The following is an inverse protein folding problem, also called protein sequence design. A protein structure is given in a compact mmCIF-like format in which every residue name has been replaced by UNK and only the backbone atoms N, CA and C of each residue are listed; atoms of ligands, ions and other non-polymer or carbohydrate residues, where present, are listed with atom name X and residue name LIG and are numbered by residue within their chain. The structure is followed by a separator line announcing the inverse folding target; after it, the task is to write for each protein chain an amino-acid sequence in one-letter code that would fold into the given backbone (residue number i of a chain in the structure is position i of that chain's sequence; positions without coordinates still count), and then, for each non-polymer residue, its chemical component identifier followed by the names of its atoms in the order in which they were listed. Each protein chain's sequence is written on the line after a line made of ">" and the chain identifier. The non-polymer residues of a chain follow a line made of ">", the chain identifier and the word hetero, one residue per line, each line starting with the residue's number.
data_IF_979129291180
#
_entry.id   IF_979129291180
#
_cell.length_a   1.000
_cell.length_b   1.000
_cell.length_c   1.000
_cell.angle_alpha   90.00
_cell.angle_beta   90.00
_cell.angle_gamma   90.00
#
_symmetry.space_group_name_H-M   'P 1'
#
loop_
_entity.id
_entity.type
_entity.pdbx_description
1 polymer ?
#
# COMPACT_ATOMS: atom_id res chain seq x y z
N UNK A 1 2.15 -3.27 24.03
CA UNK A 1 0.90 -4.37 24.81
C UNK A 1 0.86 -5.08 24.07
N UNK A 2 1.44 -6.07 23.30
CA UNK A 2 1.62 -7.54 22.83
C UNK A 2 2.24 -8.41 23.97
N UNK A 3 3.42 -8.23 24.87
CA UNK A 3 3.85 -7.93 26.20
C UNK A 3 2.46 -8.41 27.42
N UNK A 4 1.64 -7.30 27.11
CA UNK A 4 0.76 -7.82 28.42
C UNK A 4 -0.25 -8.26 27.63
N UNK A 5 -0.18 -8.82 26.37
CA UNK A 5 -1.49 -10.01 26.40
C UNK A 5 -2.56 -9.18 25.73
N UNK A 6 -2.43 -8.23 25.20
CA UNK A 6 -3.35 -7.46 24.37
C UNK A 6 -3.60 -7.78 22.79
N UNK A 7 -4.21 -7.91 22.24
CA UNK A 7 -4.45 -7.82 21.02
C UNK A 7 -3.97 -6.27 20.13
N UNK A 8 -3.22 -6.51 18.54
CA UNK A 8 -3.40 -4.97 18.53
C UNK A 8 -3.51 -4.41 17.31
N UNK A 9 -4.11 -3.41 16.87
CA UNK A 9 -4.14 -2.25 15.90
C UNK A 9 -3.51 -1.48 15.73
N UNK A 10 -1.99 -1.30 14.66
CA UNK A 10 -1.16 -0.63 14.89
C UNK A 10 -1.33 0.49 13.73
N UNK A 11 -1.33 1.80 13.79
CA UNK A 11 -1.27 2.86 12.88
C UNK A 11 -0.36 2.39 11.72
N UNK A 12 -0.58 2.74 10.35
CA UNK A 12 1.13 2.74 9.61
C UNK A 12 1.91 3.70 10.35
N UNK A 13 3.19 3.78 9.40
CA UNK A 13 3.95 2.49 8.85
C UNK A 13 4.03 2.10 10.62
N UNK A 14 3.93 0.56 10.54
CA UNK A 14 3.90 -0.45 12.25
C UNK A 14 5.47 -0.11 13.05
N UNK A 15 6.36 -0.44 11.75
CA UNK A 15 7.90 -0.51 11.82
C UNK A 15 8.37 0.60 10.59
N UNK A 16 9.67 0.61 11.02
CA UNK A 16 10.23 1.47 9.93
C UNK A 16 11.63 0.28 9.63
N UNK A 17 11.04 -0.79 9.99
CA UNK A 17 12.32 -2.07 9.79
C UNK A 17 11.82 -3.40 9.60
N UNK A 18 12.36 -4.38 8.39
CA UNK A 18 12.26 -5.37 8.31
C UNK A 18 11.96 -6.55 9.49
N UNK A 19 13.23 -6.21 10.46
CA UNK A 19 13.78 -7.30 11.56
C UNK A 19 12.70 -6.43 12.59
N UNK A 20 12.34 -5.44 13.21
CA UNK A 20 11.26 -5.27 13.83
C UNK A 20 9.61 -5.82 13.38
N UNK A 21 8.95 -5.15 12.27
CA UNK A 21 7.60 -6.46 12.00
C UNK A 21 8.16 -7.21 12.02
N UNK A 22 9.24 -8.42 11.97
CA UNK A 22 9.66 -10.07 12.04
C UNK A 22 9.14 -10.24 13.56
N UNK A 23 9.93 -9.58 14.18
CA UNK A 23 9.99 -10.14 15.89
C UNK A 23 8.38 -9.65 16.58
N UNK A 24 7.48 -8.30 16.01
CA UNK A 24 6.73 -8.12 16.24
C UNK A 24 5.39 -8.90 16.25
N UNK A 25 5.41 -9.80 14.94
CA UNK A 25 4.61 -10.53 14.27
C UNK A 25 4.57 -12.29 14.75
N UNK A 26 6.16 -12.36 15.34
CA UNK A 26 6.35 -13.77 16.32
C UNK A 26 6.12 -13.48 17.38
N UNK A 27 6.07 -12.55 18.19
CA UNK A 27 5.84 -12.25 19.59
C UNK A 27 4.26 -12.04 19.17
N UNK A 28 3.44 -11.72 18.69
CA UNK A 28 2.13 -11.83 18.37
C UNK A 28 1.50 -13.60 18.28
N UNK A 29 2.32 -14.34 17.24
CA UNK A 29 1.73 -15.31 17.10
C UNK A 29 2.30 -16.21 17.99
N UNK A 30 3.39 -16.02 18.85
CA UNK A 30 3.66 -16.67 20.14
C UNK A 30 2.93 -16.71 21.36
N UNK A 31 2.43 -15.89 21.34
CA UNK A 31 1.11 -15.58 22.41
C UNK A 31 -0.47 -15.44 22.36
N UNK A 32 -0.66 -16.02 20.62
CA UNK A 32 -1.77 -16.49 20.48
C UNK A 32 -3.12 -15.04 20.29
N UNK A 33 -2.09 -13.93 19.55
CA UNK A 33 -2.47 -12.52 19.39
C UNK A 33 -2.57 -12.01 18.27
N UNK A 34 -3.69 -11.40 17.98
CA UNK A 34 -3.86 -10.85 16.60
C UNK A 34 -2.88 -9.33 16.63
N UNK A 35 -2.32 -8.86 15.49
CA UNK A 35 -1.62 -7.82 15.60
C UNK A 35 -1.83 -7.49 13.96
N UNK A 36 -2.06 -6.43 13.81
CA UNK A 36 -3.09 -5.39 12.74
C UNK A 36 -1.82 -4.44 12.09
N UNK A 37 -1.46 -3.83 11.21
CA UNK A 37 -0.93 -2.94 10.68
C UNK A 37 -1.81 -2.34 9.75
N UNK A 38 -2.55 -1.18 10.17
CA UNK A 38 -3.47 -0.25 10.11
C UNK A 38 -3.65 0.63 8.14
N UNK A 39 -3.64 -0.65 7.54
CA UNK A 39 -4.33 -0.30 5.96
C UNK A 39 -5.54 -0.27 5.56
N UNK A 40 -6.52 0.75 6.25
CA UNK A 40 -7.65 0.29 6.06
C UNK A 40 -8.24 -0.48 4.59
N UNK A 41 -7.23 0.17 3.58
CA UNK A 41 -7.90 -0.42 1.89
C UNK A 41 -7.52 -1.73 1.93
N UNK A 42 -6.99 -2.04 2.44
CA UNK A 42 -6.42 -3.76 2.60
C UNK A 42 -7.86 -4.59 3.06
N UNK A 43 -8.98 -4.03 3.35
CA UNK A 43 -10.66 -4.54 3.86
C UNK A 43 -11.62 -3.93 3.42
N UNK A 44 -11.23 -2.77 2.61
CA UNK A 44 -12.46 -2.42 2.28
C UNK A 44 -12.94 -3.18 0.51
N UNK A 45 -14.31 -3.37 1.24
CA UNK A 45 -15.20 -4.38 -0.25
C UNK A 45 -14.10 -3.80 -1.63
N UNK A 46 -14.64 -3.40 -1.93
CA UNK A 46 -14.38 -2.56 -3.58
C UNK A 46 -12.47 -2.97 -3.74
N UNK A 47 -11.89 -2.59 -2.92
CA UNK A 47 -10.61 -2.98 -3.16
C UNK A 47 -9.98 -4.58 -3.30
N UNK A 48 -11.05 -5.47 -2.64
CA UNK A 48 -11.40 -7.22 -2.44
C UNK A 48 -11.67 -7.68 -3.78
N UNK A 49 -12.77 -6.86 -4.50
CA UNK A 49 -13.34 -7.13 -5.69
C UNK A 49 -12.49 -6.81 -6.65
N UNK A 50 -11.24 -5.47 -6.44
CA UNK A 50 -10.65 -5.14 -7.50
C UNK A 50 -9.51 -6.21 -7.90
N UNK A 51 -9.03 -6.76 -6.81
CA UNK A 51 -7.98 -7.85 -6.75
C UNK A 51 -8.66 -8.92 -7.09
N UNK A 52 -10.26 -9.67 -6.69
CA UNK A 52 -10.50 -10.46 -7.67
C UNK A 52 -10.36 -10.31 -8.54
N UNK A 53 -11.01 -9.34 -9.71
CA UNK A 53 -11.24 -9.02 -11.08
C UNK A 53 -9.79 -8.99 -11.15
N UNK A 54 -8.82 -8.57 -10.86
CA UNK A 54 -7.90 -8.85 -11.52
C UNK A 54 -6.67 -9.84 -11.91
N UNK A 55 -7.35 -10.84 -11.03
CA UNK A 55 -6.79 -12.47 -10.96
C UNK A 55 -7.61 -13.38 -11.62
N UNK A 56 -8.83 -12.79 -11.99
CA UNK A 56 -9.65 -13.64 -12.95
C UNK A 56 -9.35 -14.22 -13.95
N UNK A 57 -8.45 -13.51 -14.62
CA UNK A 57 -7.54 -13.53 -15.88
C UNK A 57 -8.49 -12.72 -16.82
N UNK A 58 -9.23 -12.03 -16.69
CA UNK A 58 -10.33 -10.95 -17.54
C UNK A 58 -9.17 -10.30 -18.41
N UNK A 59 -8.04 -9.58 -17.78
CA UNK A 59 -6.81 -8.60 -18.32
C UNK A 59 -5.68 -10.21 -18.64
N UNK A 60 -5.69 -10.78 -18.54
CA UNK A 60 -4.68 -11.85 -19.14
C UNK A 60 -3.57 -11.91 -17.94
N UNK A 61 -2.31 -11.77 -18.44
CA UNK A 61 -1.42 -12.04 -17.40
C UNK A 61 -0.61 -10.62 -16.83
N UNK A 62 -0.88 -10.34 -15.32
CA UNK A 62 -0.39 -8.97 -15.19
C UNK A 62 0.93 -8.59 -15.06
N UNK A 63 0.99 -8.23 -16.09
CA UNK A 63 2.78 -7.17 -16.01
C UNK A 63 2.89 -6.01 -15.51
N UNK A 64 2.06 -5.43 -15.36
CA UNK A 64 2.88 -3.43 -14.35
C UNK A 64 1.39 -3.41 -13.13
N UNK A 65 2.29 -2.64 -12.67
CA UNK A 65 0.83 -2.26 -11.35
C UNK A 65 1.54 -0.52 -10.89
N UNK A 66 0.91 0.31 -11.36
CA UNK A 66 1.17 1.85 -10.63
C UNK A 66 0.66 2.12 -9.93
N UNK A 67 0.71 2.32 -8.42
CA UNK A 67 -0.09 2.80 -8.13
C UNK A 67 0.06 4.14 -7.39
N UNK A 68 -0.61 5.35 -7.47
CA UNK A 68 -0.49 6.97 -7.35
C UNK A 68 -1.16 7.23 -6.25
N UNK A 69 -0.49 7.76 -5.04
CA UNK A 69 -1.65 8.41 -4.06
C UNK A 69 -0.47 9.60 -3.47
N UNK A 70 -1.33 11.02 -4.49
CA UNK A 70 -0.67 12.37 -3.86
C UNK A 70 -1.94 13.13 -3.42
N UNK A 71 -1.40 14.02 -2.52
CA UNK A 71 -2.15 14.82 -1.76
C UNK A 71 -1.93 15.92 -1.13
N UNK A 72 -1.73 17.47 -1.64
CA UNK A 72 -0.45 18.33 -1.41
C UNK A 72 -1.30 18.51 0.43
N UNK A 73 -0.14 18.53 1.15
CA UNK A 73 -0.16 18.71 2.58
C UNK A 73 -0.13 20.09 3.01
N UNK A 74 -0.55 21.05 3.84
CA UNK A 74 -0.27 22.19 4.39
C UNK A 74 1.39 22.18 4.84
N UNK A 75 1.54 23.54 4.33
CA UNK A 75 3.23 23.76 5.01
C UNK A 75 3.70 23.82 6.35
N UNK A 76 2.57 23.85 7.18
CA UNK A 76 2.49 23.70 8.19
C UNK A 76 1.95 22.11 9.20
N UNK A 77 1.87 21.41 8.59
CA UNK A 77 1.51 19.81 8.30
C UNK A 77 2.95 19.22 9.03
N UNK A 78 2.32 17.86 9.86
CA UNK A 78 3.84 17.40 10.16
C UNK A 78 3.96 16.64 9.12
N UNK A 79 3.43 16.48 8.16
CA UNK A 79 3.89 15.65 6.73
C UNK A 79 4.94 16.68 6.28
N UNK A 80 4.58 17.61 6.46
CA UNK A 80 6.12 18.99 6.08
C UNK A 80 6.58 19.35 6.64
N UNK A 81 6.43 18.95 7.99
CA UNK A 81 7.49 19.57 8.65
C UNK A 81 8.24 18.69 9.83
N UNK A 82 7.86 17.53 10.01
CA UNK A 82 8.58 16.66 10.87
C UNK A 82 9.89 15.82 10.24
N UNK A 83 11.08 16.04 9.71
CA UNK A 83 12.01 15.70 9.51
C UNK A 83 12.56 14.09 9.82
N UNK A 84 12.26 13.39 10.94
CA UNK A 84 11.95 11.84 11.72
C UNK A 84 11.01 11.31 10.61
N UNK A 85 10.08 11.49 10.76
CA UNK A 85 9.05 10.57 10.51
C UNK A 85 7.61 11.51 9.49
N UNK A 86 8.00 12.54 8.88
CA UNK A 86 7.10 13.05 7.87
C UNK A 86 7.89 12.89 6.70
N UNK A 87 6.92 13.24 5.48
CA UNK A 87 7.16 12.91 4.11
C UNK A 87 6.21 12.17 3.32
N UNK A 88 6.10 11.85 1.94
CA UNK A 88 5.04 11.28 1.05
C UNK A 88 5.08 9.87 1.41
N UNK A 89 6.51 9.16 1.50
CA UNK A 89 6.46 7.95 1.19
C UNK A 89 5.93 7.30 2.66
N UNK A 90 6.15 7.86 3.67
CA UNK A 90 6.12 7.35 5.26
C UNK A 90 4.50 7.60 5.24
N UNK A 91 3.50 8.74 4.90
CA UNK A 91 2.26 8.32 4.86
C UNK A 91 1.63 7.64 4.01
N UNK A 92 2.29 7.78 2.75
CA UNK A 92 1.75 6.66 1.68
C UNK A 92 1.59 5.91 0.96
N UNK A 93 3.33 5.55 1.37
CA UNK A 93 4.25 4.14 0.75
C UNK A 93 2.97 2.84 0.97
N UNK A 94 2.77 2.76 2.33
CA UNK A 94 2.08 1.25 2.46
C UNK A 94 1.10 1.06 1.59
N UNK A 95 -0.32 1.99 1.40
CA UNK A 95 -1.03 1.90 0.52
C UNK A 95 -0.59 1.74 -1.24
N UNK A 96 0.51 2.38 -1.70
CA UNK A 96 0.83 2.05 -3.22
C UNK A 96 1.51 0.77 -3.21
N UNK A 97 2.28 0.33 -1.72
CA UNK A 97 2.56 -0.91 -2.22
C UNK A 97 1.78 -2.48 -2.20
N UNK A 98 0.31 -2.29 -1.58
CA UNK A 98 -0.11 -2.70 -1.04
C UNK A 98 -1.00 -3.47 -2.51
N UNK A 99 -1.41 -2.94 -3.38
CA UNK A 99 -1.59 -3.49 -4.57
C UNK A 99 -0.77 -4.18 -5.40
N UNK A 100 0.81 -3.44 -5.62
CA UNK A 100 1.78 -4.69 -5.86
C UNK A 100 2.07 -5.53 -5.92
N UNK A 101 2.24 -5.81 -3.84
CA UNK A 101 2.43 -6.79 -3.80
C UNK A 101 1.11 -8.27 -3.50
N UNK A 102 -0.25 -7.90 -3.32
CA UNK A 102 -0.81 -8.18 -3.82
C UNK A 102 -1.56 -8.94 -5.05
N UNK A 103 -0.35 -8.67 -6.17
CA UNK A 103 -0.87 -8.72 -7.45
C UNK A 103 0.57 -9.13 -8.21
N UNK A 104 1.86 -9.09 -7.78
CA UNK A 104 2.79 -9.35 -8.15
C UNK A 104 3.79 -10.15 -7.60
N UNK A 105 3.29 -10.28 -5.84
CA UNK A 105 3.78 -10.96 -5.06
C UNK A 105 5.19 -10.07 -4.11
N UNK A 106 5.94 -10.52 -3.59
CA UNK A 106 7.20 -9.99 -3.08
C UNK A 106 8.60 -10.07 -3.39
N UNK A 107 8.49 -11.46 -4.12
CA UNK A 107 9.80 -12.08 -4.94
C UNK A 107 10.56 -10.88 -6.18
N UNK A 108 10.14 -9.40 -5.52
CA UNK A 108 10.94 -8.47 -6.54
C UNK A 108 12.41 -8.82 -6.83
N UNK A 109 13.61 -8.18 -8.09
CA UNK A 109 14.73 -9.06 -7.80
C UNK A 109 15.58 -7.41 -7.75
N UNK A 110 14.77 -6.82 -7.69
CA UNK A 110 15.57 -4.94 -7.53
C UNK A 110 14.29 -3.88 -7.59
N UNK A 111 14.91 -2.89 -6.46
CA UNK A 111 14.10 -1.76 -6.12
C UNK A 111 15.19 -0.65 -6.08
N UNK A 112 14.38 0.31 -6.76
CA UNK A 112 14.73 1.87 -7.05
C UNK A 112 13.80 2.81 -6.56
N UNK A 113 14.77 3.62 -5.50
CA UNK A 113 13.69 4.78 -5.07
C UNK A 113 14.57 5.67 -4.93
N UNK A 114 13.32 6.67 -5.54
CA UNK A 114 14.03 8.09 -6.28
C UNK A 114 12.87 9.35 -5.23
N UNK A 115 13.41 10.18 -4.83
CA UNK A 115 12.49 11.31 -4.42
C UNK A 115 13.06 12.63 -4.79
N UNK A 116 12.20 13.62 -4.42
CA UNK A 116 12.21 15.23 -4.73
C UNK A 116 12.08 15.34 -3.36
N UNK A 117 13.58 15.68 -2.60
CA UNK A 117 13.51 17.01 -1.17
C UNK A 117 12.50 17.88 -1.39
N UNK A 118 12.71 18.12 0.13
CA UNK A 118 11.86 19.03 0.52
C UNK A 118 13.25 19.55 1.73
N UNK A 119 12.73 20.94 2.64
CA UNK A 119 13.52 21.10 3.42
C UNK A 119 13.32 19.99 4.68
N UNK A 120 14.70 19.95 5.13
CA UNK A 120 15.01 18.86 6.37
C UNK A 120 15.31 17.34 5.90
N UNK A 121 15.37 17.40 4.33
CA UNK A 121 14.98 16.12 3.55
C UNK A 121 13.84 15.52 3.46
N UNK A 122 12.50 16.00 4.13
CA UNK A 122 11.71 15.48 3.88
C UNK A 122 11.40 15.37 2.21
N UNK A 123 10.86 13.79 2.20
CA UNK A 123 10.26 13.91 0.96
C UNK A 123 9.07 14.44 0.01
N UNK A 124 9.13 15.41 -0.53
CA UNK A 124 7.84 16.00 -1.14
C UNK A 124 7.12 15.26 -2.45
N UNK A 125 7.79 14.38 -2.74
CA UNK A 125 7.53 13.31 -3.68
C UNK A 125 8.02 12.11 -4.26
N UNK A 126 8.16 10.73 -3.94
CA UNK A 126 8.55 9.61 -4.31
C UNK A 126 8.18 8.88 -5.12
N UNK A 127 9.20 8.15 -5.76
CA UNK A 127 9.01 6.74 -6.68
C UNK A 127 9.77 5.94 -6.36
N UNK A 128 9.40 4.72 -6.12
CA UNK A 128 9.15 3.20 -5.59
C UNK A 128 9.27 2.34 -7.28
N UNK A 129 10.17 2.15 -7.69
CA UNK A 129 10.14 1.25 -8.65
C UNK A 129 10.73 -0.59 -8.56
N UNK A 130 9.56 -1.45 -8.66
CA UNK A 130 10.13 -2.62 -8.45
C UNK A 130 10.30 -3.54 -9.78
N UNK A 131 11.39 -4.04 -9.73
CA UNK A 131 11.35 -5.42 -11.28
C UNK A 131 11.54 -6.63 -10.35
N UNK A 132 10.50 -7.06 -11.18
CA UNK A 132 10.39 -8.76 -11.19
C UNK A 132 10.36 -9.63 -12.71
N UNK A 133 10.31 -11.15 -12.61
CA UNK A 133 10.93 -11.55 -13.33
C UNK A 133 9.87 -11.65 -14.81
N UNK A 134 8.91 -11.15 -14.45
CA UNK A 134 8.02 -10.92 -15.81
C UNK A 134 7.39 -9.91 -15.27
N UNK A 135 7.53 -8.82 -14.57
CA UNK A 135 6.62 -7.46 -14.34
C UNK A 135 7.66 -6.48 -14.02
N UNK A 136 6.66 -5.65 -13.71
CA UNK A 136 7.40 -4.25 -13.08
C UNK A 136 6.33 -3.51 -12.27
N UNK A 137 6.80 -2.67 -11.56
CA UNK A 137 5.46 -1.74 -11.11
C UNK A 137 6.07 -0.61 -10.12
N UNK A 138 5.29 0.50 -10.32
CA UNK A 138 6.06 0.97 -9.34
C UNK A 138 4.57 2.01 -8.38
N UNK A 139 5.31 2.58 -7.29
CA UNK A 139 4.47 3.25 -6.66
C UNK A 139 4.90 4.53 -6.08
N UNK A 140 3.88 5.55 -6.45
CA UNK A 140 4.29 7.06 -6.49
C UNK A 140 3.29 7.55 -5.50
N UNK A 141 4.18 8.13 -4.39
CA UNK A 141 3.96 9.26 -3.24
C UNK A 141 3.90 10.64 -3.27
N UNK A 142 3.03 11.51 -2.87
CA UNK A 142 3.46 12.83 -2.70
C UNK A 142 2.72 13.76 -1.81
N UNK A 143 3.28 14.87 -1.19
CA UNK A 143 2.89 15.85 -0.05
C UNK A 143 3.26 17.52 -0.66
N UNK A 144 4.30 17.32 -1.33
CA UNK A 144 4.20 18.67 -2.59
C UNK A 144 4.43 18.41 -3.72
N UNK A 145 3.59 17.33 -4.29
CA UNK A 145 3.33 17.36 -5.98
C UNK A 145 2.30 16.90 -5.91
N UNK A 146 1.28 17.35 -7.01
CA UNK A 146 -0.23 16.51 -6.92
C UNK A 146 0.60 15.93 -8.40
N UNK A 147 -0.27 14.76 -8.74
CA UNK A 147 -0.69 14.04 -9.87
C UNK A 147 -2.09 13.39 -9.52
N UNK A 148 -2.64 12.52 -10.91
CA UNK A 148 -3.85 12.08 -11.02
C UNK A 148 -4.30 11.04 -9.90
N UNK A 149 -3.44 10.25 -9.03
CA UNK A 149 -3.58 9.47 -7.74
C UNK A 149 -4.26 8.27 -8.28
N UNK A 150 -4.15 7.67 -9.19
CA UNK A 150 -5.00 6.55 -10.28
C UNK A 150 -4.12 5.17 -9.49
N UNK A 151 -4.78 4.31 -9.85
CA UNK A 151 -3.97 3.20 -9.71
C UNK A 151 -4.73 2.39 -11.09
N UNK A 152 -3.24 1.65 -11.86
CA UNK A 152 -3.55 1.05 -12.87
C UNK A 152 -3.00 -0.09 -13.12
N UNK A 153 -3.65 -1.39 -13.21
CA UNK A 153 -2.87 -2.88 -13.50
C UNK A 153 -3.09 -3.15 -14.80
N UNK A 154 -2.21 -3.46 -15.28
CA UNK A 154 -2.21 -3.69 -16.78
C UNK A 154 -1.53 -5.15 -16.97
N UNK A 155 -2.23 -5.46 -18.06
CA UNK A 155 -2.22 -7.06 -18.42
C UNK A 155 -2.08 -6.94 -20.03
N UNK A 156 -1.64 -8.74 -20.58
CA UNK A 156 -1.79 -9.11 -21.58
C UNK A 156 -2.56 -9.09 -22.73
N UNK A 157 -4.12 -8.74 -21.70
CA UNK A 157 -5.24 -8.67 -23.08
C UNK A 157 -6.42 -7.64 -22.37
N UNK A 158 -5.93 -6.51 -21.37
CA UNK A 158 -6.40 -5.18 -21.00
C UNK A 158 -5.70 -4.81 -19.41
N UNK A 159 -6.72 -3.77 -18.91
CA UNK A 159 -6.02 -3.24 -17.74
C UNK A 159 -7.12 -2.64 -16.99
N UNK A 160 -6.90 -2.81 -15.93
CA UNK A 160 -7.95 -1.97 -14.62
C UNK A 160 -7.15 -0.58 -14.57
N UNK A 161 -8.56 0.87 -14.74
CA UNK A 161 -8.01 1.14 -14.30
C UNK A 161 -9.38 1.91 -12.55
N UNK A 162 -8.24 1.92 -11.69
CA UNK A 162 -9.54 2.67 -10.52
C UNK A 162 -8.96 4.24 -10.27
N UNK A 163 -9.98 5.33 -10.82
CA UNK A 163 -9.51 6.23 -10.41
C UNK A 163 -9.11 7.16 -9.29
N UNK A 164 -8.70 8.43 -8.95
CA UNK A 164 -8.42 8.53 -7.60
C UNK A 164 -10.13 8.75 -6.96
N UNK A 165 -10.22 8.65 -5.81
CA UNK A 165 -8.81 8.17 -4.69
C UNK A 165 -9.39 6.63 -5.04
N UNK A 166 -8.72 5.79 -5.47
CA UNK A 166 -8.50 4.59 -5.56
C UNK A 166 -8.78 3.23 -4.70
N UNK A 167 -7.65 4.22 -3.33
CA UNK A 167 -7.74 3.59 -1.86
C UNK A 167 -8.80 3.49 -0.93
N UNK A 168 -9.96 3.98 -1.45
CA UNK A 168 -11.47 3.70 -1.07
C UNK A 168 -12.24 2.65 -1.91
N UNK A 169 -11.46 2.78 -3.10
CA UNK A 169 -11.95 1.78 -4.42
C UNK A 169 -13.48 1.90 -4.50
N UNK A 170 -14.13 2.63 -4.74
CA UNK A 170 -15.33 3.51 -4.95
C UNK A 170 -15.65 2.86 -6.66
N UNK A 171 -15.04 2.71 -7.27
CA UNK A 171 -15.06 2.41 -8.56
C UNK A 171 -14.07 2.42 -9.33
N UNK A 172 -14.10 1.45 -10.26
CA UNK A 172 -13.04 0.70 -11.13
C UNK A 172 -13.65 0.01 -12.40
N UNK A 173 -12.55 0.46 -13.71
CA UNK A 173 -13.15 -0.20 -14.70
C UNK A 173 -11.98 -0.64 -15.43
N UNK A 174 -12.49 -2.36 -16.66
CA UNK A 174 -11.83 -3.04 -17.14
C UNK A 174 -12.06 -2.80 -18.50
N UNK A 175 -10.70 -2.29 -19.17
CA UNK A 175 -10.66 -1.73 -20.45
C UNK A 175 -9.98 -2.42 -21.09
N UNK A 176 -10.19 -2.95 -22.47
CA UNK A 176 -9.57 -3.28 -23.39
C UNK A 176 -8.96 -2.86 -24.70
N UNK A 177 -8.25 -3.43 -25.13
CA UNK A 177 -7.37 -3.07 -26.95
C UNK A 177 -8.82 -2.10 -27.60
N UNK A 178 -9.58 -3.17 -28.01
CA UNK A 178 -11.16 -2.29 -28.31
C UNK A 178 -11.49 -1.22 -27.22
N UNK A 179 -11.37 -0.30 -27.49
CA UNK A 179 -11.59 0.85 -26.58
C UNK A 179 -13.56 1.08 -26.54
N UNK A 180 -14.26 0.27 -27.20
CA UNK A 180 -15.57 0.52 -27.02
C UNK A 180 -16.10 -0.85 -25.84
N UNK A 181 -14.96 -1.46 -25.14
CA UNK A 181 -15.36 -2.27 -24.40
C UNK A 181 -15.05 -2.14 -22.92
N UNK A 182 -15.79 -1.43 -22.18
CA UNK A 182 -15.21 -0.95 -21.03
C UNK A 182 -16.52 -1.64 -20.01
N UNK A 183 -15.61 -2.65 -18.94
CA UNK A 183 -16.59 -3.18 -17.71
C UNK A 183 -16.47 -2.15 -16.68
N UNK A 184 -17.30 -1.77 -16.21
CA UNK A 184 -17.44 -1.08 -14.74
C UNK A 184 -18.07 -1.48 -13.46
N UNK A 185 -17.71 -1.31 -12.18
CA UNK A 185 -17.91 -1.45 -11.13
C UNK A 185 -17.81 -0.61 -10.26
N UNK A 186 -19.11 -0.65 -9.42
CA UNK A 186 -18.91 0.00 -8.59
C UNK A 186 -19.55 -0.43 -7.29
N UNK A 187 -18.72 -1.40 -6.05
CA UNK A 187 -18.84 -1.82 -5.07
C UNK A 187 -19.12 -0.65 -4.07
N UNK A 188 -20.53 -1.35 -2.88
CA UNK A 188 -20.66 -0.61 -2.30
C UNK A 188 -19.52 -0.09 -1.21
N UNK A 189 -19.57 1.12 -1.09
CA UNK A 189 -18.53 2.03 0.45
C UNK A 189 -19.39 2.55 1.09
N UNK A 190 -18.64 2.19 2.57
CA UNK A 190 -20.00 2.93 3.90
C UNK A 190 -18.50 3.62 4.19
N UNK A 191 -18.70 5.32 4.91
CA UNK A 191 -17.91 5.75 5.54
C UNK A 191 -16.39 5.99 4.58
N UNK A 192 -15.32 6.29 5.63
CA UNK A 192 -14.16 6.40 5.32
C UNK A 192 -13.24 5.26 4.79
N UNK A 193 -13.41 4.20 5.30
CA UNK A 193 -12.66 2.58 5.16
C UNK A 193 -12.09 1.86 6.89
N UNK A 194 -12.19 2.43 7.59
CA UNK A 194 -12.06 2.47 8.79
C UNK A 194 -13.00 1.15 9.47
N UNK A 195 -14.26 1.10 9.38
CA UNK A 195 -14.99 0.07 10.27
C UNK A 195 -14.67 -0.72 9.87
N UNK A 196 -14.66 -1.03 8.14
CA UNK A 196 -14.20 -2.47 7.43
C UNK A 196 -12.94 -2.99 7.96
N UNK A 197 -11.81 -2.51 8.26
CA UNK A 197 -10.68 -2.72 9.03
C UNK A 197 -10.59 -3.28 10.65
N UNK A 198 -11.40 -2.25 11.12
CA UNK A 198 -11.97 -2.59 12.57
C UNK A 198 -12.71 -3.88 12.58
N UNK A 199 -13.61 -3.74 11.90
CA UNK A 199 -14.14 -5.36 11.77
C UNK A 199 -13.63 -6.70 11.56
N UNK A 200 -13.38 -6.51 10.70
CA UNK A 200 -11.71 -7.57 10.49
C UNK A 200 -10.58 -7.86 11.29
N UNK A 201 -10.29 -6.66 11.92
CA UNK A 201 -9.62 -7.01 13.66
C UNK A 201 -10.33 -7.78 14.53
N UNK A 202 -11.70 -7.24 14.89
CA UNK A 202 -12.56 -7.73 15.63
C UNK A 202 -13.03 -9.50 15.39
N UNK A 203 -13.20 -9.60 14.00
CA UNK A 203 -13.43 -10.37 13.31
C UNK A 203 -12.36 -11.77 13.34
N UNK A 204 -11.34 -11.27 13.05
CA UNK A 204 -10.17 -12.23 13.50
C UNK A 204 -9.72 -12.70 15.03
N UNK A 205 -10.13 -11.49 15.97
CA UNK A 205 -9.80 -12.19 17.51
C UNK A 205 -10.88 -13.05 17.57
N UNK A 206 -12.13 -13.12 16.99
CA UNK A 206 -13.20 -13.95 17.53
C UNK A 206 -13.63 -15.34 16.61
N UNK A 207 -11.81 -15.33 15.51
CA UNK A 207 -11.80 -16.87 14.83
C UNK A 207 -12.90 -16.66 14.05
N UNK A 208 -13.75 -16.05 13.55
CA UNK A 208 -14.39 -15.15 12.05
C UNK A 208 -14.28 -14.85 11.30
N UNK A 209 -12.87 -14.28 11.41
CA UNK A 209 -12.34 -14.32 9.85
C UNK A 209 -12.42 -14.65 8.74
N UNK A 210 -13.23 -14.31 7.70
CA UNK A 210 -13.14 -15.01 6.00
C UNK A 210 -12.29 -14.62 5.26
N UNK A 211 -11.89 -15.61 4.22
CA UNK A 211 -10.96 -15.64 3.13
C UNK A 211 -11.05 -14.10 2.38
N UNK A 212 -9.97 -14.00 1.65
CA UNK A 212 -10.15 -13.09 0.72
C UNK A 212 -8.21 -12.07 1.13
N UNK A 213 -8.31 -10.97 -0.14
CA UNK A 213 -7.25 -10.31 -0.37
C UNK A 213 -7.18 -9.20 0.80
N UNK A 214 -7.20 -9.72 1.84
CA UNK A 214 -6.37 -8.42 2.83
C UNK A 214 -5.05 -8.94 3.30
N UNK A 215 -4.30 -7.51 4.26
CA UNK A 215 -3.04 -7.48 4.69
C UNK A 215 -2.62 -8.69 5.09
N UNK A 216 -1.85 -9.10 4.74
CA UNK A 216 -1.05 -10.61 5.14
C UNK A 216 0.75 -9.76 6.21
N UNK A 217 0.58 -10.80 7.22
CA UNK A 217 1.58 -10.62 8.08
C UNK A 217 3.34 -10.70 6.77
N UNK A 218 3.13 -11.42 6.14
CA UNK A 218 4.33 -11.56 5.23
C UNK A 218 4.29 -9.77 4.35
N UNK A 219 3.28 -9.71 3.79
CA UNK A 219 3.02 -8.44 2.68
C UNK A 219 3.56 -6.97 3.81
N UNK A 220 3.22 -7.21 5.04
CA UNK A 220 3.52 -6.06 5.91
C UNK A 220 5.07 -6.15 6.45
N UNK A 221 5.64 -7.36 6.47
CA UNK A 221 6.96 -7.22 6.79
C UNK A 221 7.77 -7.24 5.34
N UNK A 222 6.92 -7.30 4.39
CA UNK A 222 7.50 -6.42 3.28
C UNK A 222 7.65 -5.68 2.80
N UNK A 223 6.46 -4.76 3.42
CA UNK A 223 6.25 -3.29 3.42
C UNK A 223 8.04 -2.55 3.90
N UNK A 224 7.43 -3.22 5.48
CA UNK A 224 8.66 -2.08 7.03
C UNK A 224 10.60 -2.71 5.82
N UNK A 225 10.35 -3.72 5.20
CA UNK A 225 11.74 -3.52 4.43
C UNK A 225 11.64 -3.23 2.95
N UNK A 226 11.05 -2.48 2.46
CA UNK A 226 11.04 -0.79 1.32
C UNK A 226 10.63 -0.21 2.48
N UNK A 227 10.22 0.04 3.96
CA UNK A 227 10.27 1.56 4.40
C UNK A 227 11.92 1.52 4.78
N UNK A 228 12.28 0.44 5.40
CA UNK A 228 13.99 0.63 5.93
C UNK A 228 14.92 0.89 4.67
N UNK A 229 14.96 0.16 3.44
CA UNK A 229 15.71 0.72 1.74
C UNK A 229 15.17 2.29 2.04
N UNK A 230 13.95 2.57 1.97
CA UNK A 230 14.08 3.86 1.31
C UNK A 230 14.75 5.13 2.98
N UNK A 231 14.27 4.80 4.46
CA UNK A 231 15.26 5.53 5.07
C UNK A 231 16.35 5.48 5.07
N UNK A 232 17.37 4.29 4.47
CA UNK A 232 18.72 4.44 4.31
C UNK A 232 18.58 5.51 3.26
N UNK A 233 17.95 5.36 2.20
CA UNK A 233 18.03 6.61 0.84
C UNK A 233 18.00 8.01 1.24
N UNK A 234 17.18 8.08 2.21
CA UNK A 234 16.66 9.48 2.59
C UNK A 234 17.70 9.81 3.61
N UNK A 235 18.56 9.28 4.90
CA UNK A 235 19.75 9.46 5.27
C UNK A 235 20.96 9.92 5.08
N UNK A 236 21.18 9.37 3.15
CA UNK A 236 21.89 9.87 2.30
C UNK A 236 21.70 10.94 1.76
N UNK A 237 20.55 11.46 1.49
CA UNK A 237 20.50 12.49 0.78
C UNK A 237 20.47 13.92 1.59
N UNK A 238 19.68 13.51 3.18
CA UNK A 238 20.25 14.52 3.92
C UNK A 238 21.82 14.92 4.45
N UNK A 239 22.24 13.92 4.26
CA UNK A 239 24.27 14.17 4.26
C UNK A 239 24.81 14.88 3.22
N UNK A 240 24.19 14.45 1.71
CA UNK A 240 24.66 15.38 0.83
C UNK A 240 23.94 16.93 0.94
N UNK A 241 23.30 17.38 1.64
CA UNK A 241 22.82 18.91 2.06
C UNK A 241 24.08 19.78 2.75
#
# INVERSE_FOLDING_TARGET
>A
ALEAGKHVLCEKPMTFTKQHSMELYKMAEEKDLVLFEGIKTAYCPGFQQLINVARSGKIGEIRDVEACFTRLADLTSRERTDASYGGAFLEFGGYALLPIFKLLGMDYREVRIDSIPGEGGIDLYTKVQLLYEKGMATAKTGVGVKSEGQLVIAGTKGYILAPSPWWLTKKFEVRYENSSVIENYEPSFQGDGLRYEINEFISKINGNSRNGYKLTDQEAVAMAEITEKFMKKRQEMQKSE
#
